data_IF_475793547404
#
_entry.id   IF_475793547404
#
_cell.length_a   1.000
_cell.length_b   1.000
_cell.length_c   1.000
_cell.angle_alpha   90.00
_cell.angle_beta   90.00
_cell.angle_gamma   90.00
#
_symmetry.space_group_name_H-M   'P 1'
#
loop_
_entity.id
_entity.type
_entity.pdbx_description
1 polymer ?
#
# COMPACT_ATOMS: atom_id res chain seq x y z
N UNK A 1 -4.29 -9.36 5.75
CA UNK A 1 -3.78 -8.39 4.44
C UNK A 1 -4.42 -7.32 3.71
N UNK A 2 -5.78 -7.06 4.09
CA UNK A 2 -6.42 -6.05 3.61
C UNK A 2 -6.08 -4.71 4.76
N UNK A 3 -5.99 -4.81 5.91
CA UNK A 3 -6.06 -3.98 6.99
C UNK A 3 -4.17 -3.20 6.28
N UNK A 4 -3.32 -4.01 6.55
CA UNK A 4 -2.21 -3.94 6.24
C UNK A 4 -2.30 -2.71 5.08
N UNK A 5 -2.69 -3.26 3.92
CA UNK A 5 -2.59 -2.45 2.77
C UNK A 5 -3.29 -1.62 2.85
N UNK A 6 -4.47 -1.11 3.48
CA UNK A 6 -5.04 0.16 3.83
C UNK A 6 -4.60 1.00 4.86
N UNK A 7 -3.75 0.67 5.74
CA UNK A 7 -2.90 1.21 6.78
C UNK A 7 -1.86 1.86 5.34
N UNK A 8 -0.88 0.87 5.16
CA UNK A 8 0.05 1.47 3.97
C UNK A 8 -0.49 2.48 3.19
N UNK A 9 -1.60 2.13 2.95
CA UNK A 9 -1.87 3.27 1.70
C UNK A 9 -2.51 5.03 2.24
N UNK A 10 -2.86 4.74 3.77
CA UNK A 10 -3.20 5.73 4.16
C UNK A 10 -2.58 7.08 5.22
N UNK A 11 -1.29 6.73 5.29
CA UNK A 11 -0.41 6.34 6.70
C UNK A 11 0.40 7.39 6.26
N UNK A 12 1.06 8.01 6.75
CA UNK A 12 2.29 8.57 6.33
C UNK A 12 3.58 8.31 6.98
N UNK A 13 4.11 7.67 5.36
CA UNK A 13 5.48 6.70 6.09
C UNK A 13 6.47 7.34 5.55
N UNK A 14 7.93 6.97 6.11
CA UNK A 14 8.07 6.01 7.51
C UNK A 14 7.51 6.71 8.60
N UNK A 15 7.36 6.21 9.61
CA UNK A 15 7.32 6.69 11.00
C UNK A 15 8.36 6.58 12.15
N UNK A 16 9.21 5.04 11.77
CA UNK A 16 10.17 4.64 12.34
C UNK A 16 11.48 5.44 12.20
N UNK A 17 12.44 5.97 13.72
CA UNK A 17 13.43 6.94 13.09
C UNK A 17 14.21 5.87 14.37
N UNK A 18 15.36 4.91 13.77
CA UNK A 18 16.43 4.14 14.33
C UNK A 18 17.26 5.23 14.59
N UNK A 19 17.14 6.65 15.20
CA UNK A 19 18.17 7.64 15.68
C UNK A 19 19.74 7.41 14.66
N UNK A 20 20.97 6.88 16.41
CA UNK A 20 21.83 7.12 15.80
C UNK A 20 22.17 5.33 15.45
N UNK A 21 21.37 4.34 15.11
CA UNK A 21 21.52 3.63 14.77
C UNK A 21 21.15 3.12 13.21
N UNK A 22 20.66 4.30 12.63
CA UNK A 22 20.80 4.16 11.34
C UNK A 22 21.83 4.27 10.28
N UNK A 23 21.76 3.28 9.74
CA UNK A 23 23.00 2.58 8.64
C UNK A 23 23.40 3.70 6.98
N UNK A 24 22.09 4.96 7.07
CA UNK A 24 22.25 5.90 5.63
C UNK A 24 22.17 7.42 6.19
N UNK A 25 21.36 7.51 6.94
CA UNK A 25 21.07 9.04 7.21
C UNK A 25 20.44 8.82 8.39
N UNK A 26 20.92 9.59 9.26
CA UNK A 26 20.73 9.85 10.56
C UNK A 26 19.72 11.00 10.86
N UNK A 27 19.19 10.73 12.08
CA UNK A 27 18.06 12.19 12.03
C UNK A 27 16.85 11.22 11.59
N UNK A 28 15.41 12.90 11.88
CA UNK A 28 14.35 12.48 10.81
C UNK A 28 14.50 12.73 8.80
N UNK A 29 13.66 11.99 8.74
CA UNK A 29 13.34 11.74 7.32
C UNK A 29 12.18 11.79 7.04
N UNK A 30 11.42 13.08 6.07
CA UNK A 30 10.12 12.79 5.50
C UNK A 30 9.21 12.01 5.14
N UNK A 31 8.06 11.86 5.65
CA UNK A 31 7.36 10.84 5.05
C UNK A 31 5.84 12.02 4.92
N UNK A 32 5.75 10.39 4.09
CA UNK A 32 4.44 11.07 2.98
C UNK A 32 3.12 9.71 2.84
N UNK A 33 2.00 9.91 2.69
CA UNK A 33 1.46 9.03 2.06
C UNK A 33 1.25 8.51 1.11
N UNK A 34 1.46 7.43 1.18
CA UNK A 34 1.65 6.46 -0.66
C UNK A 34 0.19 6.61 -1.60
N UNK A 35 -0.95 6.80 -0.76
CA UNK A 35 -2.08 6.68 -1.92
C UNK A 35 -1.96 5.21 -2.84
N UNK A 36 -1.12 4.21 -2.52
CA UNK A 36 -0.96 2.99 -3.00
C UNK A 36 -0.50 1.96 -2.24
N UNK A 37 -0.78 0.42 -2.80
CA UNK A 37 -0.15 -0.53 -1.76
C UNK A 37 1.31 -0.41 -2.27
N UNK A 38 1.36 -0.43 -3.79
CA UNK A 38 2.54 -0.88 -4.56
C UNK A 38 3.97 -0.33 -4.27
N UNK A 39 4.82 -0.82 -3.72
CA UNK A 39 6.06 -0.07 -3.29
C UNK A 39 6.72 0.84 -4.44
N UNK A 40 6.94 0.05 -5.21
CA UNK A 40 7.13 1.12 -6.74
C UNK A 40 6.78 2.68 -6.38
N UNK A 41 5.18 3.00 -6.59
CA UNK A 41 4.51 4.10 -6.56
C UNK A 41 4.59 4.75 -4.94
N UNK A 42 4.62 4.20 -4.36
CA UNK A 42 5.33 5.04 -2.62
C UNK A 42 6.63 5.31 -2.89
N UNK A 43 7.33 4.45 -3.12
CA UNK A 43 8.97 5.47 -3.45
C UNK A 43 8.84 6.57 -3.93
N UNK A 44 8.44 6.23 -5.78
CA UNK A 44 8.72 7.24 -6.83
C UNK A 44 8.02 8.64 -5.95
N UNK A 45 6.65 8.34 -5.80
CA UNK A 45 5.80 9.74 -5.29
C UNK A 45 7.00 10.02 -3.81
N UNK A 46 7.81 9.46 -2.95
CA UNK A 46 8.07 10.21 -1.95
C UNK A 46 9.55 10.81 -2.67
N UNK A 47 10.11 10.31 -3.50
CA UNK A 47 11.39 10.90 -4.16
C UNK A 47 11.03 12.13 -4.94
N UNK A 48 9.50 12.45 -5.46
CA UNK A 48 9.74 13.26 -6.63
C UNK A 48 9.08 14.66 -5.27
N UNK A 49 8.07 14.32 -4.53
CA UNK A 49 7.90 15.13 -3.36
C UNK A 49 8.83 15.87 -2.41
N UNK A 50 9.40 14.88 -2.42
CA UNK A 50 10.96 15.01 -1.58
C UNK A 50 12.34 16.16 -2.50
N UNK A 51 12.23 15.76 -3.91
CA UNK A 51 13.27 16.44 -4.64
C UNK A 51 14.83 15.38 -4.11
N UNK A 52 14.19 14.30 -4.03
CA UNK A 52 15.31 12.82 -3.75
C UNK A 52 15.69 12.33 -4.34
N UNK A 53 17.11 11.98 -5.15
CA UNK A 53 16.84 11.20 -6.16
C UNK A 53 16.83 9.40 -6.03
N UNK A 54 16.58 8.86 -6.56
CA UNK A 54 16.10 7.18 -6.65
C UNK A 54 17.21 6.43 -6.30
N UNK A 55 18.49 7.04 -6.67
CA UNK A 55 19.74 6.07 -6.40
C UNK A 55 20.42 6.82 -4.66
N UNK A 56 19.78 7.81 -4.43
CA UNK A 56 20.43 8.40 -2.93
C UNK A 56 20.22 7.50 -1.90
N UNK A 57 20.98 7.67 -1.04
CA UNK A 57 21.20 6.87 0.14
C UNK A 57 19.42 7.41 1.33
N UNK A 58 19.48 8.34 1.34
CA UNK A 58 17.70 8.80 2.08
C UNK A 58 16.86 8.05 1.20
N UNK A 59 16.93 7.53 0.09
CA UNK A 59 15.61 6.58 -0.46
C UNK A 59 15.89 5.22 0.10
N UNK A 60 17.50 4.67 0.26
CA UNK A 60 17.81 3.68 0.72
C UNK A 60 16.91 3.38 2.34
N UNK A 61 17.32 4.66 3.08
CA UNK A 61 17.58 4.56 4.35
C UNK A 61 15.58 4.59 4.99
N UNK A 62 15.06 5.70 3.71
CA UNK A 62 13.33 5.51 3.53
C UNK A 62 12.35 3.97 3.48
N UNK A 63 13.36 3.25 2.54
CA UNK A 63 13.01 1.91 2.37
C UNK A 63 13.04 0.86 4.00
N UNK A 64 14.39 0.53 4.06
CA UNK A 64 14.59 0.19 5.76
C UNK A 64 13.46 0.92 6.62
N UNK A 65 13.03 1.98 6.28
CA UNK A 65 12.51 2.56 7.83
C UNK A 65 11.19 1.89 7.98
N UNK A 66 10.71 1.93 6.56
CA UNK A 66 9.31 1.92 5.77
C UNK A 66 8.94 0.63 6.17
N UNK A 67 9.94 -0.13 5.98
CA UNK A 67 9.62 -2.14 6.14
C UNK A 67 10.04 -2.32 7.75
N UNK A 68 10.40 -1.64 8.60
CA UNK A 68 10.44 -1.84 9.88
C UNK A 68 8.88 -1.35 10.24
N UNK A 69 8.69 0.16 10.37
CA UNK A 69 6.92 0.06 10.34
C UNK A 69 5.82 -1.41 9.70
N UNK A 70 6.33 -1.49 8.31
CA UNK A 70 5.26 -2.37 7.65
C UNK A 70 5.02 -3.74 8.59
N UNK A 71 6.47 -4.40 9.09
CA UNK A 71 6.52 -5.22 9.54
C UNK A 71 6.09 -5.46 11.12
N UNK A 72 6.41 -3.89 11.75
CA UNK A 72 5.62 -3.70 12.71
C UNK A 72 4.07 -4.04 12.84
N UNK A 73 3.54 -3.30 12.37
CA UNK A 73 1.86 -3.23 11.65
C UNK A 73 1.53 -4.47 11.86
N UNK A 74 2.14 -5.63 10.93
CA UNK A 74 2.04 -7.00 10.38
C UNK A 74 1.65 -7.77 11.55
N UNK A 75 2.43 -7.21 12.41
CA UNK A 75 2.65 -8.06 13.44
C UNK A 75 1.41 -7.86 14.55
N UNK A 76 1.75 -6.66 14.93
CA UNK A 76 0.15 -6.15 15.49
C UNK A 76 -1.53 -6.60 15.00
N UNK A 77 -1.51 -6.42 13.81
CA UNK A 77 -2.57 -7.07 13.12
C UNK A 77 -2.66 -8.43 13.10
N UNK A 78 -1.46 -9.72 13.28
CA UNK A 78 -1.82 -10.96 13.16
C UNK A 78 -1.89 -10.89 14.96
N UNK A 79 -1.32 -10.28 15.87
CA UNK A 79 -1.78 -10.80 17.21
C UNK A 79 -3.01 -10.64 17.83
N UNK A 80 -3.54 -9.21 17.14
CA UNK A 80 -4.76 -8.78 17.30
C UNK A 80 -5.72 -9.73 16.66
N UNK A 81 -5.84 -11.05 15.37
CA UNK A 81 -6.28 -11.71 14.79
C UNK A 81 -6.36 -12.79 15.46
N UNK A 82 -5.43 -13.32 16.59
CA UNK A 82 -5.10 -14.09 17.16
C UNK A 82 -6.16 -14.37 18.37
N UNK A 83 -6.16 -12.49 19.34
CA UNK A 83 -6.98 -12.65 19.86
C UNK A 83 -8.22 -12.41 19.86
N UNK A 84 -8.56 -12.16 18.71
CA UNK A 84 -10.26 -11.54 18.40
C UNK A 84 -10.96 -12.74 17.74
N UNK A 85 -9.73 -13.58 17.17
CA UNK A 85 -10.12 -15.29 16.98
C UNK A 85 -11.48 -15.03 15.78
N UNK A 86 -12.50 -15.14 15.81
CA UNK A 86 -13.54 -15.39 14.56
C UNK A 86 -14.11 -13.23 14.81
N UNK A 87 -14.23 -12.67 16.23
CA UNK A 87 -14.98 -11.35 16.14
C UNK A 87 -13.55 -10.69 15.53
N UNK A 88 -12.60 -10.77 14.94
CA UNK A 88 -11.71 -9.98 14.32
C UNK A 88 -12.33 -9.11 13.15
N UNK A 89 -12.26 -8.13 13.22
CA UNK A 89 -12.77 -6.90 11.82
C UNK A 89 -11.63 -6.23 11.32
N UNK A 90 -11.30 -6.04 10.21
CA UNK A 90 -10.62 -4.92 9.45
C UNK A 90 -10.70 -3.35 9.92
N UNK A 91 -9.57 -3.11 10.47
CA UNK A 91 -10.49 -1.79 11.12
C UNK A 91 -10.57 -0.70 10.11
N UNK A 92 -10.53 -0.94 8.51
CA UNK A 92 -10.36 0.21 7.42
C UNK A 92 -11.29 -0.49 6.73
N UNK A 93 -12.15 0.37 6.00
CA UNK A 93 -13.06 -0.21 5.15
C UNK A 93 -12.82 -0.34 3.84
N UNK A 94 -13.49 -1.69 3.29
CA UNK A 94 -12.97 -1.53 1.80
C UNK A 94 -13.18 -0.51 1.08
N UNK A 95 -12.27 -0.02 0.07
CA UNK A 95 -12.37 0.98 -1.08
C UNK A 95 -13.53 0.37 -1.76
N UNK A 96 -13.84 1.46 -2.57
CA UNK A 96 -15.12 1.85 -3.00
C UNK A 96 -14.69 1.23 -4.25
N UNK A 97 -13.76 1.36 -5.15
CA UNK A 97 -13.10 0.69 -6.19
C UNK A 97 -13.13 -1.23 -5.92
N UNK A 98 -12.76 -1.56 -4.76
CA UNK A 98 -12.49 -3.15 -4.87
C UNK A 98 -13.80 -3.63 -4.50
N UNK A 99 -14.70 -2.57 -4.13
CA UNK A 99 -16.42 -3.30 -4.03
C UNK A 99 -16.99 -3.17 -5.46
N UNK A 100 -16.48 -2.23 -6.16
CA UNK A 100 -17.29 -2.26 -7.18
C UNK A 100 -17.08 -3.58 -8.45
N UNK A 101 -15.31 -3.46 -8.42
CA UNK A 101 -14.24 -4.60 -9.46
C UNK A 101 -14.87 -5.59 -9.20
N UNK A 102 -15.04 -5.84 -7.91
CA UNK A 102 -14.98 -7.12 -6.58
C UNK A 102 -16.11 -7.84 -7.16
N UNK A 103 -17.02 -7.10 -7.05
CA UNK A 103 -18.78 -7.69 -8.08
C UNK A 103 -18.38 -9.39 -8.98
N UNK A 104 -17.67 -8.81 -9.52
CA UNK A 104 -17.55 -9.67 -11.13
C UNK A 104 -15.88 -10.26 -10.73
N UNK A 105 -14.81 -9.11 -10.31
CA UNK A 105 -14.12 -10.15 -10.30
C UNK A 105 -13.39 -10.89 -9.30
N UNK A 106 -13.93 -10.67 -8.26
CA UNK A 106 -13.87 -11.55 -7.26
C UNK A 106 -14.73 -12.73 -6.81
N UNK A 107 -15.65 -12.65 -7.39
CA UNK A 107 -17.01 -13.47 -6.83
C UNK A 107 -16.35 -14.87 -7.63
N UNK A 108 -16.29 -15.87 -6.92
CA UNK A 108 -16.04 -17.48 -6.70
C UNK A 108 -17.34 -17.92 -8.10
N UNK A 109 -16.21 -18.71 -8.83
CA UNK A 109 -17.52 -19.22 -9.79
C UNK A 109 -17.68 -18.39 -11.20
N UNK A 110 -17.41 -16.82 -11.03
CA UNK A 110 -17.51 -15.82 -12.19
C UNK A 110 -16.28 -16.17 -12.90
N UNK A 111 -16.54 -16.26 -14.66
CA UNK A 111 -15.80 -16.46 -15.52
C UNK A 111 -14.43 -15.33 -15.82
N UNK A 112 -15.11 -13.62 -15.31
CA UNK A 112 -14.36 -12.81 -14.92
C UNK A 112 -13.24 -12.73 -13.85
N UNK A 113 -13.44 -13.68 -12.78
CA UNK A 113 -12.43 -13.79 -11.58
C UNK A 113 -11.46 -14.06 -11.80
N UNK A 114 -10.70 -12.96 -11.83
CA UNK A 114 -9.05 -13.12 -12.35
C UNK A 114 -7.91 -12.02 -11.21
N UNK A 115 -9.29 -11.14 -10.37
CA UNK A 115 -8.55 -10.58 -9.51
C UNK A 115 -8.37 -11.35 -8.15
N UNK A 116 -6.62 -11.20 -8.15
CA UNK A 116 -5.87 -11.78 -7.21
C UNK A 116 -5.84 -10.83 -6.00
N UNK A 117 -6.41 -9.62 -5.24
CA UNK A 117 -6.27 -8.72 -4.40
C UNK A 117 -7.05 -8.00 -4.41
N UNK A 118 -6.79 -7.78 -2.73
CA UNK A 118 -7.86 -6.47 -2.25
C UNK A 118 -7.12 -5.51 -1.90
N UNK A 119 -6.61 -4.70 -3.16
CA UNK A 119 -6.05 -3.70 -3.25
C UNK A 119 -6.72 -2.99 -3.88
N UNK A 120 -6.74 -1.18 -4.19
CA UNK A 120 -7.23 -0.54 -4.81
C UNK A 120 -6.95 -0.87 -6.23
N UNK A 121 -7.88 -1.20 -7.10
CA UNK A 121 -7.69 -1.69 -8.23
C UNK A 121 -7.36 -0.48 -9.75
N UNK A 122 -7.98 1.23 -9.03
CA UNK A 122 -8.03 2.51 -9.99
C UNK A 122 -6.29 2.51 -10.51
N UNK A 123 -4.80 2.68 -9.26
CA UNK A 123 -3.62 2.98 -9.77
C UNK A 123 -3.45 2.48 -11.34
N UNK A 124 -3.70 1.10 -11.31
CA UNK A 124 -3.34 0.53 -12.68
C UNK A 124 -4.36 0.15 -13.91
N UNK A 125 -6.06 0.34 -13.53
CA UNK A 125 -6.77 0.20 -14.64
C UNK A 125 -8.12 1.60 -14.52
N UNK A 126 -7.18 2.70 -14.32
CA UNK A 126 -7.88 3.54 -14.47
C UNK A 126 -7.17 4.72 -14.90
N UNK A 127 -7.21 5.88 -15.50
CA UNK A 127 -6.42 7.28 -15.67
C UNK A 127 -5.45 7.23 -16.60
N UNK A 128 -5.17 6.52 -17.86
CA UNK A 128 -4.57 6.82 -18.78
C UNK A 128 -4.97 6.34 -20.18
N UNK A 129 -4.55 6.95 -21.25
CA UNK A 129 -5.24 6.74 -22.79
C UNK A 129 -5.12 4.71 -23.48
N UNK A 130 -4.06 4.53 -22.33
CA UNK A 130 -3.78 2.67 -22.89
C UNK A 130 -4.18 2.15 -21.72
N UNK A 131 -5.02 2.70 -20.82
CA UNK A 131 -5.95 1.64 -20.19
C UNK A 131 -7.67 2.20 -20.37
N UNK A 132 -7.94 3.64 -20.47
CA UNK A 132 -9.36 3.98 -21.11
C UNK A 132 -9.58 2.88 -22.36
N UNK A 133 -8.71 2.74 -23.22
CA UNK A 133 -9.05 2.27 -24.49
C UNK A 133 -9.18 0.91 -24.64
N UNK A 134 -8.24 0.58 -23.35
CA UNK A 134 -8.67 -1.45 -23.03
C UNK A 134 -10.06 -1.93 -22.49
N UNK A 135 -10.87 -0.85 -21.60
CA UNK A 135 -11.83 -0.74 -21.06
C UNK A 135 -12.96 -0.36 -21.77
N UNK A 136 -12.66 0.51 -22.79
CA UNK A 136 -13.56 1.23 -23.66
C UNK A 136 -15.17 0.39 -22.99
N UNK A 137 -14.92 -0.53 -23.56
CA UNK A 137 -16.81 -1.41 -23.40
C UNK A 137 -17.08 -2.26 -22.19
N UNK A 138 -15.81 -1.77 -21.33
CA UNK A 138 -16.25 -2.78 -20.08
C UNK A 138 -16.95 -1.92 -19.12
N UNK A 139 -18.09 -2.73 -18.37
CA UNK A 139 -19.03 -2.26 -18.14
C UNK A 139 -19.06 -1.39 -16.66
#
# INVERSE_FOLDING_TARGET
>A
VNELFRWYETTALPIYNPGEAARGVKGKIPSNVADSPLCHLSVSKWCFENKIEATSKERSERCGRLTADVCKKAVEILNRKIEEGNAFKCAYPMQKSVSYCGECHLTKGNEANWGKGIMDCTPCHSGGPAVSDKFKDHP
#
